data_IF_734995564021
#
_entry.id   IF_734995564021
#
_cell.length_a   1.000
_cell.length_b   1.000
_cell.length_c   1.000
_cell.angle_alpha   90.00
_cell.angle_beta   90.00
_cell.angle_gamma   90.00
#
_symmetry.space_group_name_H-M   'P 1'
#
loop_
_entity.id
_entity.type
_entity.pdbx_description
1 polymer ?
#
# COMPACT_ATOMS: atom_id res chain seq x y z
N UNK A 1 6.82 23.23 -16.97
CA UNK A 1 5.61 22.13 -16.66
C UNK A 1 6.87 20.74 -16.12
N UNK A 2 7.34 20.91 -15.73
CA UNK A 2 8.38 19.65 -15.59
C UNK A 2 7.30 18.52 -14.80
N UNK A 3 7.49 17.71 -15.66
CA UNK A 3 6.61 16.39 -15.35
C UNK A 3 7.27 15.49 -14.64
N UNK A 4 7.13 15.53 -13.18
CA UNK A 4 6.83 14.96 -12.51
C UNK A 4 6.90 13.52 -12.62
N UNK A 5 7.97 12.90 -13.53
CA UNK A 5 7.79 11.35 -14.13
C UNK A 5 7.68 10.52 -12.15
N UNK A 6 6.98 10.35 -11.86
CA UNK A 6 7.13 9.74 -10.92
C UNK A 6 7.75 8.08 -11.16
N UNK A 7 8.63 7.54 -10.46
CA UNK A 7 9.65 6.92 -10.52
C UNK A 7 10.62 6.43 -9.88
N UNK A 8 11.20 5.69 -9.09
CA UNK A 8 12.18 5.39 -8.06
C UNK A 8 12.89 4.00 -8.34
N UNK A 9 14.02 3.54 -7.71
CA UNK A 9 15.09 2.67 -7.66
C UNK A 9 14.43 1.44 -6.10
N UNK A 10 12.64 2.16 -5.59
CA UNK A 10 12.03 0.82 -5.09
C UNK A 10 12.28 -0.41 -5.06
N UNK A 11 12.77 -1.21 -4.20
CA UNK A 11 12.26 -2.83 -4.34
C UNK A 11 11.94 -3.50 -2.80
N UNK A 12 10.78 -4.48 -3.02
CA UNK A 12 10.26 -4.49 -1.97
C UNK A 12 9.40 -5.98 -2.07
N UNK A 13 8.87 -6.51 -1.18
CA UNK A 13 8.49 -7.72 -0.87
C UNK A 13 7.05 -8.07 -0.82
N UNK A 14 6.31 -7.24 -2.07
CA UNK A 14 4.67 -6.74 -1.90
C UNK A 14 3.81 -8.12 -2.74
N UNK A 15 4.97 -9.04 -3.11
CA UNK A 15 3.55 -10.21 -4.15
C UNK A 15 4.32 -10.96 -3.59
N UNK A 16 4.38 -11.22 -1.90
CA UNK A 16 4.82 -12.48 -1.12
C UNK A 16 6.00 -13.78 -1.17
N UNK A 17 6.74 -13.13 -2.13
CA UNK A 17 8.18 -13.65 -2.23
C UNK A 17 8.79 -13.50 -0.45
N UNK A 18 9.69 -14.93 -0.93
CA UNK A 18 10.95 -14.63 0.23
C UNK A 18 12.29 -13.62 -0.32
N UNK A 19 12.02 -13.21 -1.48
CA UNK A 19 13.12 -12.23 -1.98
C UNK A 19 12.56 -11.34 -2.72
N UNK A 20 13.04 -10.21 -2.98
CA UNK A 20 12.79 -8.75 -3.49
C UNK A 20 11.64 -9.06 -4.82
N UNK A 21 10.57 -8.65 -4.83
CA UNK A 21 9.72 -9.62 -6.25
C UNK A 21 8.76 -8.07 -6.99
N UNK A 22 9.02 -7.20 -5.81
CA UNK A 22 8.37 -6.36 -6.70
C UNK A 22 9.29 -5.14 -7.03
N UNK A 23 9.15 -4.18 -8.17
CA UNK A 23 9.94 -3.16 -8.37
C UNK A 23 9.40 -1.76 -8.61
N UNK A 24 9.51 -0.41 -8.82
CA UNK A 24 9.04 0.58 -8.79
C UNK A 24 9.29 0.59 -10.36
N UNK A 25 8.12 0.94 -11.39
CA UNK A 25 8.24 1.40 -12.58
C UNK A 25 6.61 2.72 -12.63
N UNK A 26 7.40 3.84 -13.14
CA UNK A 26 5.92 4.57 -13.65
C UNK A 26 4.92 5.38 -12.05
N UNK A 27 5.88 4.70 -10.75
CA UNK A 27 5.33 5.44 -9.94
C UNK A 27 4.29 3.93 -9.31
N UNK A 28 4.43 2.80 -9.46
CA UNK A 28 3.29 2.01 -9.42
C UNK A 28 4.77 0.74 -8.93
N UNK A 29 3.95 -0.36 -8.58
CA UNK A 29 4.83 -2.11 -7.85
C UNK A 29 4.15 -2.74 -9.05
N UNK A 30 5.47 -3.24 -9.85
CA UNK A 30 5.58 -4.60 -10.35
C UNK A 30 6.27 -5.49 -9.81
N UNK A 31 5.57 -6.46 -10.40
CA UNK A 31 5.86 -8.11 -9.57
C UNK A 31 7.15 -8.48 -10.40
N UNK A 32 8.00 -8.68 -10.03
CA UNK A 32 9.45 -8.82 -10.50
C UNK A 32 9.89 -10.54 -11.35
N UNK A 33 9.04 -10.89 -10.84
CA UNK A 33 8.53 -12.65 -11.52
C UNK A 33 7.67 -12.98 -12.35
N UNK A 34 7.16 -11.92 -12.91
CA UNK A 34 6.02 -11.61 -14.11
C UNK A 34 6.47 -11.10 -15.60
N UNK A 35 6.17 -11.65 -16.23
CA UNK A 35 6.43 -11.16 -17.74
C UNK A 35 6.69 -12.19 -18.47
N UNK A 36 7.97 -12.02 -19.49
CA UNK A 36 8.81 -12.57 -20.46
C UNK A 36 9.68 -12.01 -21.03
N UNK A 37 9.97 -12.78 -22.34
CA UNK A 37 10.99 -11.93 -23.34
C UNK A 37 10.18 -11.83 -24.99
N UNK A 38 10.26 -10.25 -24.96
CA UNK A 38 9.63 -10.18 -26.06
C UNK A 38 10.12 -10.97 -27.49
N UNK A 39 10.04 -10.82 -29.10
CA UNK A 39 10.36 -10.85 -30.21
C UNK A 39 12.18 -10.12 -30.46
N UNK A 40 12.15 -9.09 -29.41
CA UNK A 40 13.81 -8.44 -29.76
C UNK A 40 14.94 -8.54 -28.57
N UNK A 41 14.29 -9.89 -27.98
CA UNK A 41 15.19 -10.47 -26.83
C UNK A 41 14.50 -9.21 -25.15
N UNK A 42 14.14 -8.69 -25.25
CA UNK A 42 14.01 -7.21 -24.08
C UNK A 42 12.78 -8.34 -23.08
N UNK A 43 13.43 -7.83 -21.98
CA UNK A 43 12.17 -8.65 -20.81
C UNK A 43 11.54 -7.64 -20.71
N UNK A 44 10.25 -7.62 -20.29
CA UNK A 44 8.33 -7.05 -19.77
C UNK A 44 8.22 -7.69 -19.09
N UNK A 45 7.12 -6.83 -17.73
CA UNK A 45 6.59 -7.26 -16.98
C UNK A 45 5.07 -7.34 -17.44
N UNK A 46 4.18 -8.00 -16.70
CA UNK A 46 2.49 -8.15 -17.12
C UNK A 46 2.12 -8.06 -16.23
N UNK A 47 2.48 -8.65 -14.80
CA UNK A 47 1.67 -8.25 -13.55
C UNK A 47 1.82 -7.23 -12.79
N UNK A 48 1.08 -6.42 -12.31
CA UNK A 48 1.22 -4.86 -11.34
C UNK A 48 0.55 -3.74 -12.21
N UNK A 49 1.36 -2.53 -11.84
CA UNK A 49 0.98 -1.58 -12.30
C UNK A 49 -0.19 -0.97 -11.16
N UNK A 50 -1.37 -1.58 -10.69
CA UNK A 50 -2.36 -0.91 -9.69
C UNK A 50 -1.56 -0.25 -7.90
N UNK A 51 -0.39 -1.13 -7.74
CA UNK A 51 -0.20 -0.74 -6.32
C UNK A 51 0.57 0.47 -6.60
N UNK A 52 0.30 1.42 -6.06
CA UNK A 52 0.83 2.74 -6.04
C UNK A 52 2.36 2.63 -4.99
N UNK A 53 3.49 3.12 -5.87
CA UNK A 53 4.69 2.61 -4.65
C UNK A 53 4.55 3.48 -3.38
N UNK A 54 4.96 2.55 -2.87
CA UNK A 54 5.02 3.17 -1.05
C UNK A 54 6.36 4.15 -0.86
N UNK A 55 6.87 4.63 -1.84
CA UNK A 55 8.13 5.70 -2.17
C UNK A 55 7.69 6.85 -2.54
N UNK A 56 8.34 6.57 -4.34
CA UNK A 56 7.99 8.41 -4.98
C UNK A 56 6.31 8.28 -4.99
N UNK A 57 5.32 7.44 -5.04
CA UNK A 57 3.60 7.75 -4.75
C UNK A 57 3.23 7.08 -3.58
N UNK A 58 3.63 7.71 -2.67
CA UNK A 58 3.39 7.13 -1.24
C UNK A 58 2.04 7.90 -0.50
N UNK A 59 1.62 8.67 -1.04
CA UNK A 59 0.31 9.51 -0.77
C UNK A 59 -0.93 8.48 -1.24
N UNK A 60 -0.30 8.36 -2.63
CA UNK A 60 -1.88 7.54 -3.43
C UNK A 60 -1.22 5.65 -2.71
N UNK A 61 -0.68 5.06 -2.05
CA UNK A 61 -0.17 3.86 -1.50
C UNK A 61 -0.96 4.01 -0.23
N UNK A 62 -0.61 4.75 0.53
CA UNK A 62 -1.94 5.06 1.87
C UNK A 62 -3.09 5.50 1.67
N UNK A 63 -3.85 6.00 0.70
CA UNK A 63 -4.98 6.43 0.60
C UNK A 63 -5.93 5.31 -0.31
N UNK A 64 -5.26 4.08 -1.35
CA UNK A 64 -5.82 3.20 -1.73
C UNK A 64 -5.69 1.83 -1.15
N UNK A 65 -4.18 1.56 -1.45
CA UNK A 65 -3.80 0.15 -1.60
C UNK A 65 -3.80 0.04 0.28
N UNK A 66 -2.81 0.88 1.30
CA UNK A 66 -3.22 0.45 2.18
C UNK A 66 -4.50 0.49 3.02
N UNK A 67 -5.28 1.49 2.83
CA UNK A 67 -6.46 1.71 2.98
C UNK A 67 -8.00 0.85 3.20
N UNK A 68 -7.75 -0.14 1.95
CA UNK A 68 -8.06 -1.17 1.48
C UNK A 68 -7.77 -2.52 1.82
N UNK A 69 -6.53 -2.44 2.11
CA UNK A 69 -5.89 -3.59 2.29
C UNK A 69 -6.19 -3.27 4.79
N UNK A 70 -6.41 -2.79 5.09
CA UNK A 70 -6.53 -2.20 6.60
C UNK A 70 -7.96 -2.61 6.50
N UNK A 71 -9.06 -2.24 6.05
CA UNK A 71 -10.38 -2.27 5.50
C UNK A 71 -10.92 -3.74 5.51
N UNK A 72 -10.40 -4.08 4.74
CA UNK A 72 -10.71 -5.85 4.18
C UNK A 72 -10.11 -6.28 5.20
N UNK A 73 -9.02 -6.34 6.17
CA UNK A 73 -8.50 -7.28 7.07
C UNK A 73 -9.04 -6.92 8.39
N UNK A 74 -10.24 -5.59 8.55
CA UNK A 74 -10.94 -5.98 9.60
C UNK A 74 -10.44 -4.20 10.49
N UNK A 75 -9.57 -3.61 10.23
CA UNK A 75 -8.45 -2.64 11.50
C UNK A 75 -9.28 -1.84 11.48
N UNK A 76 -10.76 -1.05 10.40
CA UNK A 76 -11.36 0.27 10.76
C UNK A 76 -12.69 -0.44 11.10
N UNK A 77 -13.02 -1.70 11.73
CA UNK A 77 -14.43 -2.17 12.41
C UNK A 77 -14.22 -2.19 13.73
N UNK A 78 -15.97 -2.24 13.92
CA UNK A 78 -15.84 -2.01 15.69
C UNK A 78 -15.30 -2.93 16.58
N UNK A 79 -15.51 -4.02 15.69
CA UNK A 79 -15.46 -5.68 16.15
C UNK A 79 -14.38 -5.70 16.59
N UNK A 80 -13.33 -5.49 15.92
CA UNK A 80 -11.35 -4.83 16.57
C UNK A 80 -10.70 -4.10 17.39
N UNK A 81 -10.74 -4.38 18.21
CA UNK A 81 -10.17 -3.21 19.43
C UNK A 81 -9.06 -3.46 19.25
N UNK A 82 -7.85 -2.93 17.74
CA UNK A 82 -6.76 -2.84 17.91
C UNK A 82 -5.92 -2.27 18.81
N UNK A 83 -5.30 -3.23 19.45
CA UNK A 83 -4.45 -2.11 20.24
C UNK A 83 -3.43 -1.16 19.76
N UNK A 84 -2.96 -0.31 19.72
CA UNK A 84 -1.72 0.06 19.64
C UNK A 84 -0.36 -0.06 19.49
N UNK A 85 -0.23 -1.08 19.92
CA UNK A 85 0.61 -2.88 19.35
C UNK A 85 0.54 -3.06 18.18
N UNK A 86 -0.79 -3.66 18.40
CA UNK A 86 -0.76 -4.50 16.29
C UNK A 86 -0.90 -3.26 15.69
N UNK A 87 -1.49 -2.01 15.46
CA UNK A 87 -1.76 -1.17 14.55
C UNK A 87 -0.06 -0.63 14.02
N UNK A 88 0.77 -0.16 15.27
CA UNK A 88 2.22 -0.60 15.04
C UNK A 88 3.02 -1.63 14.50
N UNK A 89 2.41 -2.91 14.53
CA UNK A 89 3.04 -4.08 14.28
C UNK A 89 3.21 -3.96 12.57
N UNK A 90 1.93 -3.43 12.02
CA UNK A 90 1.80 -3.22 10.51
C UNK A 90 2.27 -2.47 10.09
N UNK A 91 2.09 -1.49 10.83
CA UNK A 91 3.05 -0.32 9.95
C UNK A 91 4.53 0.00 10.45
N UNK A 92 5.25 -1.49 11.06
CA UNK A 92 6.79 -1.20 11.50
C UNK A 92 7.53 -0.89 10.04
N UNK A 93 7.89 -1.68 9.72
CA UNK A 93 8.35 -1.40 8.72
C UNK A 93 8.75 -0.15 7.53
N UNK A 94 7.43 0.44 8.19
CA UNK A 94 7.28 2.24 7.54
C UNK A 94 8.20 3.63 8.07
N UNK A 95 8.71 4.07 7.63
CA UNK A 95 9.15 5.62 7.97
C UNK A 95 8.55 6.49 9.08
N UNK A 96 8.83 7.04 9.96
CA UNK A 96 8.08 7.75 10.85
C UNK A 96 6.98 8.61 10.62
N UNK A 97 6.71 9.35 9.37
CA UNK A 97 6.70 10.38 8.63
C UNK A 97 4.96 9.68 7.73
N UNK A 98 5.16 8.67 7.15
CA UNK A 98 4.87 7.56 6.42
C UNK A 98 3.22 6.80 7.60
N UNK A 99 4.14 6.27 8.54
CA UNK A 99 3.44 5.86 9.89
C UNK A 99 2.62 7.02 10.37
N UNK A 100 2.75 8.04 10.76
CA UNK A 100 2.00 9.15 11.09
C UNK A 100 0.36 9.86 10.09
N UNK A 101 0.72 9.34 8.41
CA UNK A 101 -0.21 9.58 7.74
C UNK A 101 -1.24 8.56 7.44
N UNK A 102 -0.66 7.27 7.80
CA UNK A 102 -1.49 5.92 7.92
C UNK A 102 -2.02 5.72 9.41
N UNK A 103 -1.72 6.29 10.37
CA UNK A 103 -2.35 6.49 11.44
C UNK A 103 -3.91 7.70 11.71
N UNK A 104 -3.37 8.73 10.86
CA UNK A 104 -4.74 9.56 10.55
C UNK A 104 -5.80 8.83 9.88
N UNK A 105 -5.53 7.97 8.85
CA UNK A 105 -6.46 7.16 7.98
C UNK A 105 -7.76 6.24 8.63
N UNK A 106 -6.61 5.32 9.51
CA UNK A 106 -7.38 4.68 10.41
C UNK A 106 -8.00 4.86 11.55
N UNK A 107 -7.49 6.22 12.33
CA UNK A 107 -8.51 6.86 13.09
C UNK A 107 -9.38 7.74 12.22
N UNK A 108 -9.49 8.07 11.08
CA UNK A 108 -11.14 8.43 10.78
C UNK A 108 -11.64 7.58 10.09
N UNK A 109 -11.64 6.23 9.40
CA UNK A 109 -12.00 5.31 9.41
C UNK A 109 -12.94 5.01 10.57
N UNK A 110 -11.89 4.47 11.91
CA UNK A 110 -12.49 3.98 13.09
C UNK A 110 -13.98 4.84 13.59
N UNK A 111 -13.60 6.18 13.42
CA UNK A 111 -14.78 7.93 13.63
C UNK A 111 -15.92 7.16 12.82
N UNK A 112 -15.72 6.77 11.40
CA UNK A 112 -17.12 6.60 10.22
C UNK A 112 -17.79 5.43 10.86
N UNK A 113 -17.30 4.51 11.04
CA UNK A 113 -17.44 3.17 11.90
C UNK A 113 -18.07 3.38 13.16
N UNK A 114 -17.87 4.22 13.99
CA UNK A 114 -18.55 4.10 15.14
C UNK A 114 -19.61 5.41 14.97
N UNK A 115 -19.73 6.25 13.99
CA UNK A 115 -20.79 6.98 13.58
C UNK A 115 -22.05 6.09 13.04
N UNK A 116 -21.52 5.37 11.90
CA UNK A 116 -22.38 4.68 10.96
C UNK A 116 -23.11 3.52 12.31
N UNK A 117 -22.76 2.40 13.35
CA UNK A 117 -22.83 1.66 14.13
C UNK A 117 -24.28 2.70 14.92
N UNK A 118 -23.91 4.16 15.39
CA UNK A 118 -24.74 5.15 16.53
C UNK A 118 -26.18 5.43 15.82
N UNK A 119 -25.75 5.30 14.17
CA UNK A 119 -27.35 5.29 13.42
C UNK A 119 -28.28 4.24 12.96
N UNK A 120 -27.35 3.22 13.07
CA UNK A 120 -27.93 1.48 12.94
C UNK A 120 -28.64 1.02 13.99
N UNK A 121 -28.51 1.87 15.41
CA UNK A 121 -28.75 1.26 16.38
C UNK A 121 -29.82 2.37 17.10
#
# INVERSE_FOLDING_TARGET
>A
MTKNTLGCDYKGYEFGAHYLDSTCIDGYLWDMDSGGTDEHGDHYLDSGGDIPCPQCNAKKHIKSYLSDYLNSEGYVSLVLPLTTKKIKNVLRKWPSNRRRMAMRYLRSGRREAIKEAKLEG
#
